data_IF_993950267721
#
_entry.id   IF_993950267721
#
_cell.length_a   1.000
_cell.length_b   1.000
_cell.length_c   1.000
_cell.angle_alpha   90.00
_cell.angle_beta   90.00
_cell.angle_gamma   90.00
#
_symmetry.space_group_name_H-M   'P 1'
#
loop_
_entity.id
_entity.type
_entity.pdbx_description
1 polymer ?
#
# COMPACT_ATOMS: atom_id res chain seq x y z
N UNK A 1 5.28 -58.82 -1.71
CA UNK A 1 4.75 -57.76 -1.93
C UNK A 1 4.95 -56.26 -1.62
N UNK A 2 5.34 -56.09 -0.17
CA UNK A 2 5.49 -55.04 0.64
C UNK A 2 6.38 -53.95 -0.47
N UNK A 3 7.59 -54.97 -1.33
CA UNK A 3 8.55 -53.33 -1.69
C UNK A 3 8.00 -52.72 -2.63
N UNK A 4 6.99 -53.53 -3.46
CA UNK A 4 6.30 -52.53 -4.30
C UNK A 4 5.37 -51.87 -3.96
N UNK A 5 4.73 -50.77 -3.03
CA UNK A 5 4.17 -49.95 -2.78
C UNK A 5 4.78 -49.15 -2.19
N UNK A 6 6.34 -49.06 -1.65
CA UNK A 6 7.32 -47.96 -0.92
C UNK A 6 7.83 -47.24 -2.40
N UNK A 7 8.02 -47.60 -4.03
CA UNK A 7 8.18 -47.33 -4.97
C UNK A 7 7.44 -46.30 -5.57
N UNK A 8 5.92 -46.98 -5.44
CA UNK A 8 4.78 -45.93 -5.80
C UNK A 8 4.55 -44.58 -4.78
N UNK A 9 4.50 -44.43 -3.16
CA UNK A 9 4.48 -43.13 -2.73
C UNK A 9 5.88 -42.08 -3.59
N UNK A 10 6.69 -42.94 -3.68
CA UNK A 10 8.25 -42.04 -3.43
C UNK A 10 8.36 -41.59 -5.59
N UNK A 11 7.19 -42.05 -5.94
CA UNK A 11 7.31 -41.27 -7.19
C UNK A 11 5.85 -40.09 -7.19
N UNK A 12 4.85 -40.44 -6.65
CA UNK A 12 3.94 -39.81 -6.22
C UNK A 12 4.52 -38.10 -5.62
N UNK A 13 5.48 -38.43 -4.20
CA UNK A 13 5.81 -37.48 -3.70
C UNK A 13 6.90 -36.52 -4.84
N UNK A 14 7.69 -37.24 -5.57
CA UNK A 14 8.58 -36.42 -6.72
C UNK A 14 7.95 -35.98 -7.92
N UNK A 15 6.62 -36.02 -8.44
CA UNK A 15 5.68 -35.92 -8.93
C UNK A 15 5.09 -34.33 -8.60
N UNK A 16 4.94 -34.59 -7.30
CA UNK A 16 4.38 -33.45 -6.39
C UNK A 16 4.88 -32.46 -6.27
N UNK A 17 6.52 -32.67 -6.16
CA UNK A 17 7.42 -31.78 -5.93
C UNK A 17 7.77 -31.18 -7.06
N UNK A 18 7.84 -31.51 -8.08
CA UNK A 18 8.33 -31.49 -9.50
C UNK A 18 7.28 -30.53 -10.22
N UNK A 19 5.93 -30.69 -9.93
CA UNK A 19 4.33 -30.08 -10.26
C UNK A 19 4.73 -28.96 -9.21
N UNK A 20 4.90 -28.52 -8.21
CA UNK A 20 5.27 -27.42 -7.24
C UNK A 20 5.63 -26.22 -7.59
N UNK A 21 7.02 -27.09 -7.89
CA UNK A 21 8.33 -26.36 -8.72
C UNK A 21 7.88 -25.97 -9.78
N UNK A 22 7.27 -26.11 -10.94
CA UNK A 22 6.96 -25.78 -12.26
C UNK A 22 5.48 -24.88 -11.85
N UNK A 23 4.77 -24.92 -10.96
CA UNK A 23 3.86 -23.90 -10.16
C UNK A 23 4.50 -22.53 -9.87
N UNK A 24 5.19 -22.43 -9.12
CA UNK A 24 6.29 -21.43 -8.17
C UNK A 24 6.92 -20.75 -9.89
N UNK A 25 7.37 -21.46 -10.83
CA UNK A 25 7.91 -20.63 -11.61
C UNK A 25 7.06 -20.01 -13.25
N UNK A 26 5.92 -20.40 -12.90
CA UNK A 26 4.93 -19.71 -13.67
C UNK A 26 3.94 -18.44 -13.38
N UNK A 27 4.14 -18.98 -11.71
CA UNK A 27 3.42 -17.80 -10.67
C UNK A 27 4.33 -16.54 -10.91
N UNK A 28 5.60 -16.78 -10.50
CA UNK A 28 6.58 -15.94 -10.40
C UNK A 28 6.88 -14.77 -11.95
N UNK A 29 6.62 -15.77 -13.20
CA UNK A 29 6.72 -15.21 -14.02
C UNK A 29 5.15 -14.61 -14.40
N UNK A 30 4.36 -14.20 -14.22
CA UNK A 30 2.70 -13.50 -14.12
C UNK A 30 3.08 -12.66 -13.07
N UNK A 31 3.63 -12.68 -12.41
CA UNK A 31 3.35 -11.42 -11.23
C UNK A 31 4.51 -10.31 -11.82
N UNK A 32 5.56 -11.09 -12.37
CA UNK A 32 6.51 -9.94 -12.84
C UNK A 32 6.19 -9.31 -14.12
N UNK A 33 5.61 -10.12 -15.24
CA UNK A 33 4.61 -9.81 -16.23
C UNK A 33 3.75 -8.97 -16.15
N UNK A 34 3.27 -8.97 -14.40
CA UNK A 34 2.24 -7.87 -14.66
C UNK A 34 2.49 -6.62 -13.90
N UNK A 35 3.50 -6.50 -13.06
CA UNK A 35 4.23 -5.40 -12.35
C UNK A 35 5.53 -4.67 -13.71
N UNK A 36 5.73 -5.77 -14.54
CA UNK A 36 5.88 -4.57 -15.65
C UNK A 36 5.23 -4.36 -16.89
N UNK A 37 4.30 -4.93 -16.92
CA UNK A 37 3.27 -4.34 -18.25
C UNK A 37 2.45 -2.98 -17.40
N UNK A 38 2.22 -3.05 -15.90
CA UNK A 38 1.70 -2.17 -15.11
C UNK A 38 2.71 -0.69 -15.11
N UNK A 39 4.18 -0.70 -15.15
CA UNK A 39 4.98 0.09 -14.97
C UNK A 39 5.00 0.12 -16.50
N UNK A 40 5.05 -0.36 -17.63
CA UNK A 40 5.12 0.12 -18.91
C UNK A 40 3.74 1.13 -19.36
N UNK A 41 2.57 0.21 -18.55
CA UNK A 41 1.28 1.29 -19.14
C UNK A 41 1.23 2.46 -18.46
N UNK A 42 1.95 2.83 -16.99
CA UNK A 42 2.30 3.96 -16.60
C UNK A 42 2.83 4.95 -17.55
N UNK A 43 4.30 4.09 -17.38
CA UNK A 43 5.28 5.37 -18.71
C UNK A 43 4.27 5.73 -20.23
N UNK A 44 3.92 4.81 -20.57
CA UNK A 44 3.27 5.23 -22.07
C UNK A 44 2.20 5.92 -22.14
N UNK A 45 1.20 6.19 -20.75
CA UNK A 45 0.54 6.87 -20.19
C UNK A 45 0.89 8.40 -20.29
N UNK A 46 1.98 8.46 -19.52
CA UNK A 46 2.68 9.47 -18.84
C UNK A 46 3.15 10.85 -20.20
N UNK A 47 3.61 9.81 -21.07
CA UNK A 47 4.14 10.91 -22.40
C UNK A 47 2.50 11.12 -23.58
N UNK A 48 1.41 11.21 -23.06
CA UNK A 48 0.43 11.98 -23.19
C UNK A 48 -0.47 12.34 -22.65
N UNK A 49 -0.35 13.03 -21.33
CA UNK A 49 -0.99 13.80 -20.80
C UNK A 49 0.07 14.84 -20.20
N UNK A 50 -0.39 16.25 -19.61
CA UNK A 50 -0.40 17.36 -19.59
C UNK A 50 0.74 17.34 -17.85
N UNK A 51 1.28 17.97 -16.98
CA UNK A 51 1.99 18.47 -16.19
C UNK A 51 1.06 17.72 -14.77
N UNK A 52 -0.31 18.52 -14.93
CA UNK A 52 -0.81 18.21 -13.86
C UNK A 52 -1.70 16.48 -13.10
N UNK A 53 -1.97 15.67 -14.93
CA UNK A 53 -2.46 14.24 -15.00
C UNK A 53 -1.26 13.51 -14.46
N UNK A 54 0.00 13.89 -14.97
CA UNK A 54 1.05 13.34 -14.00
C UNK A 54 1.51 13.38 -12.63
N UNK A 55 1.25 14.65 -12.03
CA UNK A 55 1.22 14.69 -10.72
C UNK A 55 0.32 13.71 -10.11
N UNK A 56 -1.14 13.70 -10.50
CA UNK A 56 -1.92 12.69 -9.64
C UNK A 56 -1.15 11.44 -10.44
N UNK A 57 -0.97 10.89 -11.46
CA UNK A 57 -0.83 9.30 -11.95
C UNK A 57 0.48 9.37 -10.61
N UNK A 58 1.64 10.06 -10.20
CA UNK A 58 2.34 9.67 -9.48
C UNK A 58 1.34 9.80 -7.81
N UNK A 59 0.47 10.92 -7.16
CA UNK A 59 -0.56 10.43 -6.24
C UNK A 59 -0.74 9.16 -5.81
N UNK A 60 -1.23 8.86 -7.38
CA UNK A 60 -1.77 7.10 -7.44
C UNK A 60 -0.93 5.95 -7.39
N UNK A 61 -0.10 5.73 -7.71
CA UNK A 61 1.43 5.35 -7.74
C UNK A 61 1.77 5.18 -6.31
N UNK A 62 1.61 6.06 -5.38
CA UNK A 62 1.92 6.47 -4.24
C UNK A 62 1.33 6.03 -3.43
N UNK A 63 -0.65 6.60 -3.28
CA UNK A 63 -1.03 5.79 -2.02
C UNK A 63 -1.20 4.56 -2.67
N UNK A 64 -1.28 4.01 -3.89
CA UNK A 64 -1.46 2.44 -4.46
C UNK A 64 -0.48 1.95 -3.45
N UNK A 65 0.71 2.08 -3.52
CA UNK A 65 1.46 1.26 -2.10
C UNK A 65 1.42 1.50 -0.79
N UNK A 66 0.40 2.66 -0.39
CA UNK A 66 -0.29 2.37 1.22
C UNK A 66 -1.17 1.73 1.04
N UNK A 67 -1.92 1.85 0.04
CA UNK A 67 -2.86 0.59 0.31
C UNK A 67 -2.99 -1.00 -0.65
N UNK A 68 -1.66 -1.39 -1.09
CA UNK A 68 -1.27 -2.30 -0.57
C UNK A 68 -0.58 -2.89 0.50
N UNK A 69 0.12 -2.04 1.26
CA UNK A 69 0.21 -2.46 2.67
C UNK A 69 -1.04 -2.62 3.29
N UNK A 70 -1.98 -1.81 3.24
CA UNK A 70 -3.21 -2.65 4.12
C UNK A 70 -3.68 -3.79 3.51
N UNK A 71 -3.92 -4.07 2.46
CA UNK A 71 -4.00 -4.69 1.58
C UNK A 71 -3.12 -6.23 1.68
N UNK A 72 -2.73 -5.87 2.28
CA UNK A 72 -1.26 -7.31 2.39
C UNK A 72 -1.21 -7.28 3.88
N UNK A 73 -1.44 -6.62 4.67
CA UNK A 73 -1.89 -6.60 6.39
C UNK A 73 -3.27 -7.69 6.42
N UNK A 74 -4.66 -7.05 6.06
CA UNK A 74 -5.82 -7.38 6.19
C UNK A 74 -5.71 -9.08 4.99
N UNK A 75 -4.96 -8.87 4.06
CA UNK A 75 -5.31 -10.26 3.13
C UNK A 75 -4.53 -11.08 3.97
N UNK A 76 -3.31 -10.63 4.43
CA UNK A 76 -2.76 -12.38 4.29
C UNK A 76 -2.97 -12.33 5.73
N UNK A 77 -2.93 -11.67 6.97
CA UNK A 77 -3.00 -12.00 8.45
C UNK A 77 -4.40 -11.89 8.62
N UNK A 78 -5.09 -11.55 8.08
CA UNK A 78 -6.76 -10.65 8.42
C UNK A 78 -6.71 -9.83 9.90
N UNK A 79 -5.57 -9.05 9.74
CA UNK A 79 -5.43 -7.97 10.68
C UNK A 79 -6.04 -6.58 10.29
N UNK A 80 -7.22 -5.95 10.81
CA UNK A 80 -7.13 -4.49 10.43
C UNK A 80 -6.43 -3.56 11.07
N UNK A 81 -5.90 -2.73 10.40
CA UNK A 81 -5.11 -1.42 10.58
C UNK A 81 -5.75 -0.49 9.71
N UNK A 82 -6.10 0.73 11.21
CA UNK A 82 -6.47 2.04 11.17
C UNK A 82 -5.51 3.27 11.12
N UNK A 83 -4.18 2.94 11.17
CA UNK A 83 -2.97 3.80 11.86
C UNK A 83 -2.18 3.55 10.67
N UNK A 84 -2.05 3.17 9.29
CA UNK A 84 -1.33 3.00 8.13
C UNK A 84 -1.20 4.45 7.45
N UNK A 85 -1.80 5.58 7.80
CA UNK A 85 -1.09 6.97 7.52
C UNK A 85 -0.41 7.05 8.97
N UNK A 86 -0.66 6.97 9.81
CA UNK A 86 0.84 7.16 11.46
C UNK A 86 1.78 6.06 10.87
N UNK A 87 1.92 5.10 10.42
CA UNK A 87 3.23 4.55 9.50
C UNK A 87 3.71 5.33 8.64
N UNK A 88 2.61 5.96 7.56
CA UNK A 88 3.28 6.62 6.45
C UNK A 88 3.70 7.94 6.68
N UNK A 89 3.34 9.00 7.80
CA UNK A 89 3.99 9.60 8.64
C UNK A 89 5.56 9.44 9.33
N UNK A 90 5.54 8.69 9.93
CA UNK A 90 7.03 8.07 10.64
C UNK A 90 7.93 7.85 9.59
N UNK A 91 7.38 7.15 8.37
CA UNK A 91 8.34 7.11 7.33
C UNK A 91 8.88 8.42 6.45
N UNK A 92 7.79 9.10 6.11
CA UNK A 92 7.72 10.71 5.52
C UNK A 92 8.93 11.37 6.22
N UNK A 93 8.28 11.86 7.59
CA UNK A 93 9.28 12.17 8.76
C UNK A 93 10.43 11.41 8.89
N UNK A 94 10.86 10.43 8.68
CA UNK A 94 12.24 9.70 8.83
C UNK A 94 13.09 9.99 7.55
N UNK A 95 12.38 9.96 6.44
CA UNK A 95 13.09 10.31 5.00
C UNK A 95 13.57 11.42 5.20
N UNK A 96 12.13 12.89 5.47
CA UNK A 96 12.93 13.92 5.49
C UNK A 96 13.63 14.68 6.11
N UNK A 97 13.92 13.94 7.54
CA UNK A 97 15.24 13.91 8.61
C UNK A 97 16.14 13.61 8.11
N UNK A 98 16.45 12.16 7.23
CA UNK A 98 17.94 12.07 6.59
C UNK A 98 18.31 12.65 5.47
N UNK A 99 17.48 13.18 4.86
CA UNK A 99 17.75 14.13 3.90
C UNK A 99 18.24 15.45 4.64
N UNK A 100 17.26 16.38 5.16
CA UNK A 100 17.52 17.58 5.75
C UNK A 100 18.66 17.99 6.98
N UNK A 101 18.74 17.01 7.58
CA UNK A 101 19.85 17.03 8.80
C UNK A 101 20.91 16.42 8.26
N UNK A 102 20.84 14.77 7.93
CA UNK A 102 22.15 13.63 7.83
C UNK A 102 22.68 14.24 6.42
N UNK A 103 21.92 14.84 5.33
CA UNK A 103 22.42 15.15 3.93
C UNK A 103 22.33 13.85 2.86
N UNK A 104 21.84 12.73 3.82
CA UNK A 104 21.66 11.30 2.50
C UNK A 104 21.31 12.01 1.45
N UNK A 105 21.15 11.10 -0.07
CA UNK A 105 20.89 10.82 -1.01
C UNK A 105 19.36 10.64 -0.56
N UNK A 106 18.88 10.95 -1.68
CA UNK A 106 17.00 10.94 -1.44
C UNK A 106 16.99 9.17 -2.08
N UNK A 107 17.60 8.73 -2.31
CA UNK A 107 17.48 6.98 -3.02
C UNK A 107 17.81 6.25 -1.18
N UNK A 108 18.95 6.67 -0.81
CA UNK A 108 19.27 6.22 0.44
C UNK A 108 18.29 6.15 1.62
N UNK A 109 17.59 7.47 1.42
CA UNK A 109 16.64 8.21 2.75
C UNK A 109 15.05 7.06 2.47
N UNK A 110 14.80 6.97 1.03
CA UNK A 110 13.26 5.95 1.06
C UNK A 110 13.61 4.95 1.63
N UNK A 111 14.77 3.85 0.99
CA UNK A 111 15.64 2.67 1.32
C UNK A 111 15.31 2.79 3.42
N UNK A 112 16.25 3.83 3.73
CA UNK A 112 16.60 3.74 5.26
C UNK A 112 14.52 4.27 5.86
N UNK A 113 14.01 4.89 5.03
CA UNK A 113 12.30 4.68 5.51
C UNK A 113 11.91 3.76 5.45
N UNK A 114 12.07 2.54 4.97
CA UNK A 114 11.43 1.49 4.91
C UNK A 114 12.07 0.88 6.64
N UNK A 115 13.61 0.85 6.49
CA UNK A 115 13.50 0.28 7.80
C UNK A 115 13.06 1.19 9.17
N UNK A 116 13.04 1.73 9.08
CA UNK A 116 12.63 3.27 10.15
C UNK A 116 11.41 2.58 10.41
N UNK A 117 10.05 2.57 9.20
CA UNK A 117 8.97 2.20 9.84
C UNK A 117 8.72 0.92 9.71
N UNK A 118 9.43 0.22 8.97
CA UNK A 118 9.17 -1.43 9.85
C UNK A 118 9.89 -1.75 10.78
N UNK A 119 10.59 -1.23 11.83
CA UNK A 119 10.89 -0.92 12.89
C UNK A 119 9.78 -0.50 13.99
N UNK A 120 9.73 0.59 13.23
CA UNK A 120 8.27 1.31 14.50
C UNK A 120 6.97 0.41 13.89
N UNK A 121 6.77 -0.65 12.86
CA UNK A 121 5.70 -1.53 12.58
C UNK A 121 6.09 -2.75 13.69
N UNK A 122 7.49 -3.16 14.02
CA UNK A 122 7.83 -4.11 14.99
C UNK A 122 7.15 -3.57 16.41
N UNK A 123 7.69 -2.62 16.79
CA UNK A 123 7.41 -2.31 18.07
C UNK A 123 5.90 -2.46 17.93
N UNK A 124 4.71 -1.75 17.31
CA UNK A 124 3.31 -1.72 16.94
C UNK A 124 3.06 -3.34 16.60
N UNK A 125 3.63 -4.26 16.15
CA UNK A 125 3.37 -5.27 15.55
C UNK A 125 3.24 -6.51 17.07
N UNK A 126 4.14 -5.63 18.05
CA UNK A 126 4.68 -6.68 19.46
C UNK A 126 2.98 -6.59 19.74
N UNK A 127 2.82 -5.25 19.99
CA UNK A 127 1.78 -4.77 20.85
C UNK A 127 0.67 -5.32 20.03
N UNK A 128 0.42 -5.59 19.07
CA UNK A 128 -0.49 -5.65 18.42
C UNK A 128 -0.70 -7.00 18.23
N UNK A 129 0.02 -7.85 18.50
CA UNK A 129 0.31 -9.27 18.47
C UNK A 129 -0.19 -10.05 19.99
N UNK A 130 -0.66 -9.11 21.32
CA UNK A 130 -1.05 -9.33 22.10
C UNK A 130 -3.04 -9.12 21.71
N UNK A 131 -2.93 -7.83 21.11
CA UNK A 131 -4.48 -7.59 20.61
C UNK A 131 -5.37 -8.77 19.81
N UNK A 132 -6.51 -9.12 19.68
CA UNK A 132 -7.58 -9.43 18.34
C UNK A 132 -8.68 -8.47 17.98
N UNK A 133 -8.60 -9.00 16.79
CA UNK A 133 -9.90 -8.54 16.34
C UNK A 133 -10.13 -7.05 16.53
N UNK A 134 -11.38 -6.49 16.27
CA UNK A 134 -11.44 -5.03 17.03
C UNK A 134 -10.53 -3.91 17.92
N UNK A 135 -10.16 -4.60 18.78
CA UNK A 135 -9.30 -3.77 19.71
C UNK A 135 -7.91 -3.04 19.17
N UNK A 136 -7.36 -4.13 17.88
CA UNK A 136 -6.27 -4.18 17.24
C UNK A 136 -6.59 -2.66 16.56
N UNK A 137 -7.73 -2.39 15.49
CA UNK A 137 -8.32 -1.20 14.77
C UNK A 137 -8.56 0.14 15.88
N UNK A 138 -9.11 -0.05 16.86
CA UNK A 138 -8.78 0.76 17.72
C UNK A 138 -7.33 1.03 18.36
N UNK A 139 -6.37 0.85 18.48
CA UNK A 139 -5.57 0.53 18.81
C UNK A 139 -4.48 1.24 17.61
N UNK A 140 -4.51 0.96 16.46
CA UNK A 140 -4.06 2.35 15.62
C UNK A 140 -4.85 2.79 15.18
N UNK A 141 -5.72 3.14 15.65
CA UNK A 141 -6.49 4.50 15.32
C UNK A 141 -6.21 5.37 15.93
N UNK A 142 -5.78 5.20 17.52
CA UNK A 142 -5.10 5.77 18.36
C UNK A 142 -3.70 5.83 18.08
N UNK A 143 -2.98 5.29 17.66
CA UNK A 143 -1.57 5.71 16.90
C UNK A 143 -2.04 7.02 15.48
N UNK A 144 -2.83 6.91 15.09
CA UNK A 144 -2.97 7.54 14.13
C UNK A 144 -3.02 8.88 13.99
N UNK A 145 -3.53 9.12 15.66
CA UNK A 145 -3.83 10.63 16.18
C UNK A 145 -2.86 11.06 16.70
N UNK A 146 -2.35 10.06 17.41
CA UNK A 146 -1.14 10.09 18.08
C UNK A 146 0.37 11.10 17.77
N UNK A 147 0.38 10.67 16.16
CA UNK A 147 2.11 10.52 15.83
C UNK A 147 1.92 11.80 15.07
N UNK A 148 1.20 12.83 14.32
CA UNK A 148 1.10 13.60 14.26
C UNK A 148 1.25 14.68 15.14
N UNK A 149 0.42 14.28 16.02
CA UNK A 149 0.28 15.25 17.00
C UNK A 149 1.49 15.30 18.26
N UNK A 150 2.53 14.09 17.97
CA UNK A 150 3.87 14.26 18.29
C UNK A 150 4.92 14.78 17.42
N UNK A 151 4.72 15.09 16.31
CA UNK A 151 5.44 15.72 15.45
C UNK A 151 5.21 17.65 15.75
N UNK A 152 3.81 17.84 16.10
CA UNK A 152 3.44 18.89 16.49
C UNK A 152 4.52 19.69 17.76
N UNK A 153 3.78 18.61 18.80
CA UNK A 153 4.87 18.88 20.74
C UNK A 153 6.82 19.13 20.56
N UNK A 154 7.47 18.41 18.96
CA UNK A 154 8.85 18.45 18.96
C UNK A 154 8.74 19.71 18.00
N UNK A 155 8.40 20.46 18.22
CA UNK A 155 8.76 21.45 16.81
C UNK A 155 10.17 21.21 16.73
N UNK A 156 10.85 21.62 17.82
CA UNK A 156 12.45 21.63 17.82
C UNK A 156 13.30 20.45 16.92
N UNK A 157 12.35 19.57 16.38
CA UNK A 157 13.09 19.01 15.92
C UNK A 157 12.00 18.31 14.35
N UNK A 158 11.00 18.40 14.36
CA UNK A 158 10.27 18.07 13.67
C UNK A 158 9.53 19.66 12.92
N UNK A 159 10.09 21.13 13.13
CA UNK A 159 9.82 21.94 13.11
C UNK A 159 8.35 21.73 13.07
N UNK A 160 7.46 21.57 14.04
CA UNK A 160 6.48 21.77 14.21
C UNK A 160 5.05 21.82 13.40
N UNK A 161 4.10 22.92 13.36
CA UNK A 161 2.85 22.80 12.26
C UNK A 161 3.28 22.92 11.05
N UNK A 162 4.65 23.73 11.07
CA UNK A 162 5.29 24.77 9.46
C UNK A 162 5.60 23.12 8.70
N UNK A 163 5.96 22.02 9.62
CA UNK A 163 6.66 20.83 8.85
C UNK A 163 7.76 21.35 8.28
N UNK A 164 8.31 20.09 7.93
CA UNK A 164 10.08 19.96 7.11
C UNK A 164 10.02 20.53 5.92
N UNK A 165 10.57 21.61 5.05
CA UNK A 165 10.50 21.44 3.74
C UNK A 165 11.53 20.87 3.32
N UNK A 166 11.73 19.94 1.99
CA UNK A 166 12.86 19.16 1.71
C UNK A 166 12.63 19.03 0.33
N UNK A 167 14.25 19.91 -0.16
CA UNK A 167 14.71 19.37 -1.21
C UNK A 167 15.11 18.26 -1.56
N UNK A 168 14.32 17.35 -2.48
CA UNK A 168 14.78 16.58 -3.13
C UNK A 168 15.98 16.00 -4.05
N UNK A 169 15.95 17.29 -4.54
CA UNK A 169 17.27 17.58 -5.60
C UNK A 169 16.36 17.21 -7.55
N UNK A 170 17.00 18.11 -8.34
CA UNK A 170 16.42 18.08 -9.58
C UNK A 170 16.39 16.92 -10.42
N UNK A 171 16.28 16.35 -11.46
CA UNK A 171 16.47 15.18 -12.40
C UNK A 171 17.99 15.18 -12.27
N UNK A 172 18.61 14.24 -12.59
CA UNK A 172 20.23 14.18 -12.82
C UNK A 172 20.37 14.77 -14.00
N UNK A 173 21.32 15.47 -14.47
CA UNK A 173 21.66 15.85 -15.83
C UNK A 173 21.64 14.43 -16.55
N UNK A 174 22.29 13.18 -16.58
CA UNK A 174 21.90 12.18 -18.00
C UNK A 174 20.38 11.74 -18.16
N UNK A 175 19.80 11.91 -17.44
CA UNK A 175 17.98 11.72 -17.38
C UNK A 175 17.74 13.21 -18.32
N UNK A 176 18.20 14.38 -18.47
CA UNK A 176 17.76 15.57 -18.78
C UNK A 176 18.17 15.34 -19.93
N UNK A 177 19.63 14.81 -20.72
CA UNK A 177 20.14 14.89 -21.93
C UNK A 177 19.38 13.56 -22.65
N UNK A 178 18.56 12.69 -22.06
CA UNK A 178 17.94 11.46 -22.78
C UNK A 178 16.25 11.78 -22.98
N UNK A 179 15.77 12.45 -22.21
CA UNK A 179 14.27 12.63 -22.20
C UNK A 179 13.91 13.98 -23.03
N UNK A 180 14.66 15.25 -22.16
CA UNK A 180 14.59 16.49 -22.45
C UNK A 180 14.25 17.57 -21.54
N UNK A 181 13.72 18.34 -21.33
CA UNK A 181 13.65 19.47 -19.67
C UNK A 181 11.87 18.85 -19.12
N UNK A 182 13.08 17.96 -17.90
CA UNK A 182 11.68 17.51 -17.48
C UNK A 182 11.41 18.32 -16.22
N UNK A 183 9.65 18.71 -16.06
CA UNK A 183 9.48 18.95 -15.33
C UNK A 183 9.67 18.27 -13.84
N UNK A 184 8.98 19.10 -12.34
CA UNK A 184 9.12 18.52 -11.36
C UNK A 184 7.93 17.33 -11.07
N UNK A 185 7.01 17.77 -11.63
CA UNK A 185 5.95 17.10 -11.96
C UNK A 185 6.07 15.45 -12.31
N UNK A 186 6.90 15.74 -13.87
CA UNK A 186 7.77 14.45 -14.43
C UNK A 186 8.42 13.40 -13.52
N UNK A 187 9.55 14.33 -12.37
CA UNK A 187 10.77 13.75 -11.94
C UNK A 187 9.84 13.10 -10.93
N UNK A 188 9.02 13.24 -10.00
CA UNK A 188 8.44 12.92 -9.14
C UNK A 188 7.34 11.64 -9.86
N UNK A 189 6.95 11.48 -10.80
CA UNK A 189 6.40 10.57 -11.28
C UNK A 189 6.99 9.18 -11.43
N UNK A 190 7.88 9.81 -12.62
CA UNK A 190 9.35 9.00 -12.74
C UNK A 190 10.39 8.13 -11.32
N UNK A 191 10.39 9.10 -10.72
CA UNK A 191 10.82 8.23 -8.95
C UNK A 191 10.18 7.50 -8.64
N UNK A 192 8.47 7.40 -8.27
CA UNK A 192 7.55 6.64 -7.45
C UNK A 192 7.44 5.48 -8.31
N UNK A 193 6.81 5.65 -9.83
CA UNK A 193 6.84 4.80 -10.48
C UNK A 193 7.90 3.48 -10.44
N UNK A 194 9.35 3.19 -10.34
CA UNK A 194 9.84 1.92 -9.67
C UNK A 194 9.60 1.18 -8.74
N UNK A 195 9.78 2.18 -7.23
CA UNK A 195 8.83 1.81 -6.01
C UNK A 195 7.86 1.07 -6.03
N UNK A 196 6.56 1.88 -6.70
CA UNK A 196 5.27 1.22 -7.10
C UNK A 196 5.54 -0.34 -7.33
N UNK A 197 6.53 -0.45 -8.89
CA UNK A 197 6.53 -1.90 -9.20
C UNK A 197 6.96 -2.78 -8.71
N UNK A 198 8.07 -2.40 -7.44
CA UNK A 198 9.09 -2.97 -6.77
C UNK A 198 8.03 -3.30 -5.48
N UNK A 199 7.53 -2.61 -5.11
CA UNK A 199 6.43 -2.55 -4.43
C UNK A 199 5.12 -3.95 -4.81
N UNK A 200 4.40 -3.57 -5.44
CA UNK A 200 3.63 -4.80 -6.41
C UNK A 200 3.97 -5.77 -6.23
N UNK A 201 5.29 -6.10 -7.25
CA UNK A 201 6.10 -6.95 -7.42
C UNK A 201 6.33 -8.45 -6.00
N UNK A 202 6.60 -7.52 -4.70
CA UNK A 202 7.04 -7.62 -3.54
C UNK A 202 5.99 -8.05 -2.60
N UNK A 203 4.69 -7.47 -3.05
CA UNK A 203 3.59 -7.94 -2.35
C UNK A 203 2.52 -9.13 -3.30
N UNK A 204 2.80 -9.49 -4.38
CA UNK A 204 3.04 -10.52 -5.30
C UNK A 204 3.24 -11.90 -4.80
N UNK A 205 4.81 -11.54 -5.05
CA UNK A 205 5.71 -12.99 -4.42
C UNK A 205 5.49 -13.41 -3.07
N UNK A 206 5.55 -12.22 -2.57
CA UNK A 206 5.51 -12.52 -0.49
C UNK A 206 3.83 -13.66 -0.45
N UNK A 207 2.99 -12.93 -1.45
CA UNK A 207 1.45 -13.92 -1.08
C UNK A 207 1.82 -15.32 -1.71
N UNK A 208 2.39 -15.02 -2.74
CA UNK A 208 2.53 -16.72 -3.19
C UNK A 208 3.25 -17.51 -2.34
N UNK A 209 4.13 -16.79 -1.95
CA UNK A 209 5.54 -18.05 -1.46
C UNK A 209 5.13 -18.97 -0.04
N UNK A 210 5.97 -19.89 0.37
CA UNK A 210 5.97 -20.64 1.51
C UNK A 210 5.01 -19.88 2.62
N UNK A 211 5.59 -18.58 2.89
CA UNK A 211 5.59 -18.00 4.39
C UNK A 211 4.11 -16.96 3.90
N UNK A 212 3.75 -16.37 2.64
CA UNK A 212 2.58 -16.34 1.96
C UNK A 212 1.39 -17.10 2.47
N UNK A 213 1.93 -18.67 2.40
CA UNK A 213 0.71 -19.65 2.84
C UNK A 213 0.44 -19.86 4.01
N UNK A 214 1.55 -19.52 4.99
CA UNK A 214 1.49 -19.65 6.14
C UNK A 214 0.92 -17.82 6.61
N UNK A 215 0.83 -17.55 6.09
CA UNK A 215 -0.24 -16.16 6.79
C UNK A 215 -1.58 -16.55 6.10
N UNK A 216 -2.06 -16.46 5.47
CA UNK A 216 -3.56 -17.03 4.84
C UNK A 216 -4.14 -17.87 5.81
N UNK A 217 -2.98 -19.58 5.81
CA UNK A 217 -3.21 -20.52 7.06
C UNK A 217 -4.01 -19.57 8.60
N UNK A 218 -3.28 -18.27 8.97
CA UNK A 218 -3.15 -18.13 10.22
C UNK A 218 -4.35 -17.02 10.07
N UNK A 219 -4.72 -16.59 9.28
CA UNK A 219 -5.93 -15.50 8.85
C UNK A 219 -7.22 -16.29 8.75
N UNK A 220 -7.17 -17.72 8.03
CA UNK A 220 -8.54 -18.45 7.86
C UNK A 220 -8.57 -19.36 9.52
N UNK A 221 -8.39 -19.73 10.00
CA UNK A 221 -8.26 -20.34 11.51
C UNK A 221 -7.05 -20.09 12.46
N UNK A 222 -6.85 -19.35 13.36
CA UNK A 222 -5.48 -19.39 14.05
C UNK A 222 -5.58 -20.51 15.01
N UNK A 223 -6.18 -21.45 15.67
CA UNK A 223 -6.19 -22.17 16.12
C UNK A 223 -6.14 -23.45 15.23
N UNK A 224 -6.69 -23.62 14.35
CA UNK A 224 -6.12 -24.61 13.56
C UNK A 224 -4.58 -24.12 12.52
N UNK A 225 -4.09 -23.27 12.91
CA UNK A 225 -2.67 -23.05 12.64
C UNK A 225 -2.03 -23.19 13.79
N UNK A 226 -2.31 -22.71 14.62
CA UNK A 226 -2.01 -23.26 16.04
C UNK A 226 -1.15 -24.53 16.47
N UNK A 227 -2.45 -25.71 16.08
CA UNK A 227 -2.24 -26.93 16.19
C UNK A 227 -1.36 -28.03 15.06
N UNK A 228 -1.01 -26.91 14.29
CA UNK A 228 0.04 -27.22 12.51
C UNK A 228 1.23 -26.95 13.30
N UNK A 229 1.93 -26.45 14.29
CA UNK A 229 2.73 -25.82 15.04
C UNK A 229 3.47 -24.55 14.41
N UNK A 230 2.05 -23.76 13.52
CA UNK A 230 2.42 -22.28 13.20
C UNK A 230 2.26 -21.17 15.11
N UNK A 231 3.42 -20.13 14.63
CA UNK A 231 3.72 -19.76 15.95
C UNK A 231 2.42 -18.07 15.30
N UNK A 232 1.39 -18.14 16.30
CA UNK A 232 0.19 -16.81 15.52
C UNK A 232 1.12 -15.37 15.61
N UNK A 233 1.64 -15.30 16.83
CA UNK A 233 1.81 -14.32 17.86
C UNK A 233 2.96 -13.70 16.05
N UNK A 234 3.71 -14.17 16.54
CA UNK A 234 5.23 -14.13 15.56
C UNK A 234 4.99 -14.15 14.04
N UNK A 235 4.05 -14.55 13.45
CA UNK A 235 3.11 -14.51 12.36
C UNK A 235 2.89 -13.11 12.52
N UNK A 236 1.90 -12.66 12.80
CA UNK A 236 1.29 -11.62 12.74
C UNK A 236 2.43 -10.22 12.77
N UNK A 237 3.37 -10.44 13.77
CA UNK A 237 4.13 -9.40 14.11
C UNK A 237 5.15 -9.17 12.70
N UNK A 238 5.39 -10.44 12.21
CA UNK A 238 6.43 -10.53 10.32
C UNK A 238 5.18 -9.48 9.90
N UNK A 239 3.83 -10.01 8.99
CA UNK A 239 3.05 -9.35 8.47
C UNK A 239 2.91 -7.78 8.42
N UNK A 240 3.07 -7.84 10.00
CA UNK A 240 2.38 -5.80 10.47
C UNK A 240 3.81 -5.47 10.22
N UNK A 241 5.18 -6.12 10.46
CA UNK A 241 6.27 -5.48 9.94
C UNK A 241 6.80 -5.14 8.67
N UNK A 242 6.24 -6.20 7.50
CA UNK A 242 6.67 -5.96 5.98
C UNK A 242 5.48 -5.09 5.37
N UNK A 243 3.97 -5.13 6.20
CA UNK A 243 2.85 -4.05 5.80
C UNK A 243 3.71 -2.17 6.55
N UNK A 244 4.52 -2.40 7.33
CA UNK A 244 4.45 -1.17 7.83
C UNK A 244 5.84 -0.53 7.17
N UNK A 245 6.96 -1.31 6.26
CA UNK A 245 7.51 -0.67 5.40
C UNK A 245 7.23 -0.83 4.40
N UNK A 246 6.63 -0.93 3.92
CA UNK A 246 5.53 -0.57 2.75
C UNK A 246 4.83 1.23 2.68
N UNK A 247 4.02 0.72 4.08
CA UNK A 247 3.39 2.35 4.27
C UNK A 247 4.58 3.22 4.42
N UNK A 248 5.53 3.07 5.11
CA UNK A 248 6.52 4.49 5.09
C UNK A 248 7.33 4.18 4.09
N UNK A 249 7.37 3.55 3.13
CA UNK A 249 8.05 3.71 1.58
C UNK A 249 6.86 4.76 0.96
N UNK A 250 5.40 4.17 1.11
CA UNK A 250 4.89 4.97 0.94
C UNK A 250 4.71 6.82 0.85
N UNK A 251 4.98 6.99 2.98
CA UNK A 251 5.13 8.13 3.64
C UNK A 251 5.96 8.80 2.96
N UNK A 252 7.41 8.60 2.60
CA UNK A 252 8.53 9.12 1.96
C UNK A 252 8.22 9.63 0.68
N UNK A 253 7.94 8.92 -0.16
CA UNK A 253 7.56 8.92 -1.43
C UNK A 253 6.34 10.50 -1.30
N UNK A 254 5.15 10.41 -0.24
CA UNK A 254 4.55 11.73 -0.49
C UNK A 254 4.97 12.18 0.10
N UNK A 255 5.90 12.33 0.74
CA UNK A 255 6.84 13.64 1.49
C UNK A 255 7.76 14.00 -0.02
N UNK A 256 7.74 13.47 -1.26
CA UNK A 256 8.69 14.08 -2.07
C UNK A 256 8.02 15.49 -2.88
N UNK A 257 7.10 15.44 -2.71
CA UNK A 257 6.26 16.95 -3.33
C UNK A 257 6.94 18.57 -2.18
N UNK A 258 7.99 18.25 -1.44
CA UNK A 258 8.92 18.90 -0.93
C UNK A 258 8.30 19.41 0.23
N UNK A 259 7.63 18.92 0.78
CA UNK A 259 6.80 19.45 2.12
C UNK A 259 6.52 18.35 2.82
N UNK A 260 6.67 18.33 4.22
CA UNK A 260 6.42 16.91 5.60
C UNK A 260 6.08 17.41 6.92
N UNK A 261 4.62 17.45 6.85
CA UNK A 261 4.49 18.38 8.07
C UNK A 261 3.09 17.32 8.38
N UNK A 262 2.56 17.53 9.69
CA UNK A 262 1.33 17.09 10.06
C UNK A 262 0.15 17.26 9.29
N UNK A 263 0.01 18.20 8.87
CA UNK A 263 -1.13 18.57 8.16
C UNK A 263 -0.92 17.89 6.88
N UNK A 264 -0.09 17.41 6.28
CA UNK A 264 0.10 16.11 5.00
C UNK A 264 -0.42 14.63 5.24
N UNK A 265 0.13 14.67 6.47
CA UNK A 265 -0.62 12.88 6.92
C UNK A 265 -1.21 12.97 8.43
N UNK A 266 -2.85 14.14 7.69
CA UNK A 266 -3.77 13.65 9.20
C UNK A 266 -4.36 12.82 9.21
N UNK A 267 -4.96 12.07 9.94
CA UNK A 267 -5.97 10.98 10.41
C UNK A 267 -7.07 10.46 9.54
N UNK A 268 -7.81 11.45 8.77
CA UNK A 268 -8.19 11.06 7.65
C UNK A 268 -7.81 10.62 6.45
N UNK A 269 -6.43 10.50 6.64
CA UNK A 269 -5.74 9.96 5.56
C UNK A 269 -5.44 8.40 5.62
N UNK A 270 -5.70 8.15 7.43
CA UNK A 270 -5.67 6.64 7.40
C UNK A 270 -7.02 6.00 6.91
N UNK A 271 -8.08 6.77 7.27
CA UNK A 271 -9.49 6.46 6.81
C UNK A 271 -10.11 6.12 5.25
N UNK A 272 -9.31 7.25 4.41
CA UNK A 272 -9.42 6.99 3.48
C UNK A 272 -8.65 6.02 2.57
N UNK A 273 -7.22 5.67 3.07
CA UNK A 273 -6.73 4.67 2.47
C UNK A 273 -7.10 3.49 2.87
N UNK A 274 -8.06 2.94 4.12
CA UNK A 274 -8.84 1.89 4.28
C UNK A 274 -9.89 1.96 3.40
N UNK A 275 -11.19 3.16 3.30
CA UNK A 275 -11.56 3.08 2.15
C UNK A 275 -11.06 2.92 1.02
N UNK A 276 -9.93 3.22 0.29
CA UNK A 276 -9.68 2.58 -0.96
C UNK A 276 -9.47 1.41 -1.00
N UNK A 277 -9.30 0.32 0.03
CA UNK A 277 -8.53 -0.95 0.53
C UNK A 277 -9.97 -1.76 0.84
N UNK A 278 -11.52 -1.14 1.43
CA UNK A 278 -12.61 -1.60 1.53
C UNK A 278 -13.18 -1.68 -0.15
N UNK A 279 -13.30 -0.54 -0.93
CA UNK A 279 -14.43 -0.01 -2.48
C UNK A 279 -13.43 -1.19 -3.20
N UNK A 280 -12.43 -1.15 -2.64
CA UNK A 280 -11.48 -2.05 -4.10
C UNK A 280 -11.84 -3.67 -3.69
N UNK A 281 -11.53 -4.00 -2.33
CA UNK A 281 -11.59 -5.22 -1.92
C UNK A 281 -10.37 -5.34 -1.10
N UNK A 282 -10.92 -6.04 0.13
CA UNK A 282 -9.48 -5.95 1.12
C UNK A 282 -8.55 -7.09 1.02
N UNK A 283 -8.85 -7.97 0.06
CA UNK A 283 -8.37 -9.27 -0.05
C UNK A 283 -7.46 -9.45 -1.97
N UNK A 284 -8.04 -7.89 -2.54
CA UNK A 284 -7.48 -8.44 -3.75
C UNK A 284 -6.29 -7.52 -3.96
N UNK A 285 -5.25 -7.33 -4.98
CA UNK A 285 -4.12 -6.91 -5.65
C UNK A 285 -4.85 -5.89 -6.86
N UNK A 286 -5.58 -6.20 -7.71
CA UNK A 286 -6.28 -5.48 -8.47
C UNK A 286 -7.16 -4.81 -7.82
N UNK A 287 -8.09 -5.49 -6.65
CA UNK A 287 -8.82 -4.35 -5.65
C UNK A 287 -8.11 -3.08 -5.44
N UNK A 288 -7.19 -3.22 -5.05
CA UNK A 288 -6.53 -2.12 -4.56
C UNK A 288 -5.56 -1.14 -5.43
N UNK A 289 -5.73 -1.56 -6.57
CA UNK A 289 -5.34 -0.72 -7.84
C UNK A 289 -7.00 -0.13 -8.06
N UNK A 290 -7.98 -0.54 -8.41
CA UNK A 290 -8.72 0.02 -8.75
C UNK A 290 -9.77 0.87 -7.86
N UNK A 291 -9.40 0.56 -6.18
CA UNK A 291 -9.94 1.39 -5.52
C UNK A 291 -8.78 2.19 -5.20
N UNK A 292 -7.82 2.27 -5.37
CA UNK A 292 -7.01 3.75 -4.89
C UNK A 292 -7.11 4.76 -6.67
N UNK A 293 -7.19 3.88 -7.66
CA UNK A 293 -8.01 5.17 -8.67
C UNK A 293 -9.22 5.78 -8.71
N UNK A 294 -9.92 5.02 -7.52
CA UNK A 294 -10.97 5.54 -7.73
C UNK A 294 -11.11 6.75 -6.57
N UNK A 295 -10.36 6.64 -5.34
CA UNK A 295 -10.45 7.25 -4.44
C UNK A 295 -9.54 9.10 -5.15
N UNK A 296 -8.76 9.21 -5.68
CA UNK A 296 -8.02 9.71 -6.28
C UNK A 296 -8.45 10.65 -7.54
N UNK A 297 -9.58 9.99 -8.47
CA UNK A 297 -9.69 10.68 -9.46
C UNK A 297 -11.22 10.69 -9.25
N UNK A 298 -12.01 10.29 -8.43
CA UNK A 298 -13.12 10.74 -7.79
C UNK A 298 -13.62 12.26 -7.39
N UNK A 299 -12.72 12.53 -6.28
CA UNK A 299 -12.16 14.08 -6.11
C UNK A 299 -12.87 14.86 -7.44
N UNK A 300 -11.22 14.73 -8.15
CA UNK A 300 -11.56 16.16 -9.30
C UNK A 300 -12.44 15.46 -10.33
N UNK A 301 -13.07 14.96 -10.35
CA UNK A 301 -14.16 14.36 -11.42
C UNK A 301 -15.28 15.55 -10.35
N UNK A 302 -15.69 14.82 -9.07
CA UNK A 302 -16.72 15.88 -8.49
C UNK A 302 -16.47 17.08 -8.60
N UNK A 303 -15.15 17.80 -8.34
CA UNK A 303 -14.79 18.97 -8.35
C UNK A 303 -15.46 19.95 -9.44
N UNK A 304 -14.93 19.24 -11.07
CA UNK A 304 -15.24 19.78 -12.11
C UNK A 304 -16.78 19.68 -12.43
N UNK A 305 -17.51 18.74 -11.80
CA UNK A 305 -18.89 18.34 -11.88
C UNK A 305 -19.42 19.62 -11.23
N UNK A 306 -18.77 19.84 -10.12
CA UNK A 306 -19.52 21.26 -9.23
C UNK A 306 -19.49 22.28 -9.68
N UNK A 307 -18.40 22.80 -10.15
CA UNK A 307 -17.78 24.01 -10.94
C UNK A 307 -19.11 23.97 -12.36
N UNK A 308 -19.02 22.93 -13.04
CA UNK A 308 -20.40 23.51 -14.09
C UNK A 308 -21.52 23.45 -13.83
N UNK A 309 -21.86 23.01 -12.72
CA UNK A 309 -23.03 23.14 -12.16
C UNK A 309 -23.48 24.15 -11.00
N UNK A 310 -21.96 25.44 -11.13
CA UNK A 310 -22.36 26.54 -10.69
C UNK A 310 -22.64 26.54 -8.76
N UNK A 311 -22.88 25.29 -8.19
CA UNK A 311 -22.75 24.86 -6.80
C UNK A 311 -21.90 26.04 -5.47
N UNK A 312 -22.23 26.79 -4.94
CA UNK A 312 -21.27 27.34 -4.09
C UNK A 312 -20.22 26.66 -3.58
N UNK A 313 -19.44 27.32 -3.32
CA UNK A 313 -18.15 26.82 -2.96
C UNK A 313 -17.68 25.89 -1.86
N UNK A 314 -18.65 26.96 -1.08
CA UNK A 314 -19.07 26.27 1.00
C UNK A 314 -19.57 25.51 0.71
N UNK A 315 -20.37 24.38 -0.16
CA UNK A 315 -20.86 23.38 -0.38
C UNK A 315 -19.96 22.43 -0.79
N UNK A 316 -19.75 22.93 -2.24
CA UNK A 316 -18.56 21.87 -3.25
C UNK A 316 -17.37 21.67 -2.35
N UNK A 317 -16.51 21.88 -1.71
CA UNK A 317 -15.77 21.40 -0.78
C UNK A 317 -15.74 20.33 0.55
N UNK A 318 -17.10 20.32 0.63
CA UNK A 318 -17.57 18.94 1.51
C UNK A 318 -17.95 17.95 0.50
N UNK A 319 -18.63 18.19 -1.01
CA UNK A 319 -18.89 17.11 -1.66
C UNK A 319 -18.05 15.97 -1.42
N UNK A 320 -16.71 16.21 -2.12
CA UNK A 320 -15.97 14.95 -2.20
C UNK A 320 -15.58 13.48 -0.94
N UNK A 321 -15.70 14.08 0.40
CA UNK A 321 -15.86 13.60 1.54
C UNK A 321 -17.18 13.01 1.85
N UNK A 322 -18.10 13.72 1.50
CA UNK A 322 -19.13 13.09 1.93
C UNK A 322 -19.93 11.94 0.80
N UNK A 323 -19.34 12.14 -0.71
CA UNK A 323 -19.55 10.80 -1.27
C UNK A 323 -18.65 10.12 -1.51
N UNK A 324 -16.61 9.80 -0.99
CA UNK A 324 -16.24 8.91 -0.63
C UNK A 324 -17.08 7.90 0.33
N UNK A 325 -17.33 9.11 1.47
CA UNK A 325 -18.17 8.69 2.66
C UNK A 325 -19.21 7.54 2.29
N UNK A 326 -20.22 8.38 1.47
CA UNK A 326 -21.45 7.81 0.79
C UNK A 326 -21.39 6.33 -0.22
N UNK A 327 -20.19 6.04 -0.85
CA UNK A 327 -20.05 5.37 -1.44
C UNK A 327 -19.17 4.09 -0.93
N UNK A 328 -18.23 4.39 0.10
CA UNK A 328 -18.02 3.65 1.27
C UNK A 328 -19.08 2.81 1.96
N UNK A 329 -20.41 3.46 2.42
CA UNK A 329 -21.48 2.47 2.84
C UNK A 329 -22.11 1.60 2.18
N UNK A 330 -22.03 2.50 0.53
CA UNK A 330 -22.88 1.69 -0.25
C UNK A 330 -21.80 0.46 -0.60
N UNK A 331 -21.12 0.86 -0.93
CA UNK A 331 -19.91 -0.61 -1.15
C UNK A 331 -19.69 -1.51 -0.12
N UNK A 332 -20.13 -1.28 1.28
CA UNK A 332 -20.41 -2.37 2.14
C UNK A 332 -21.76 -2.87 2.70
N UNK A 333 -22.70 -2.19 2.22
CA UNK A 333 -24.11 -2.48 1.73
C UNK A 333 -24.18 -3.49 0.87
N UNK A 334 -23.90 -3.04 -0.43
CA UNK A 334 -23.97 -3.98 -1.59
C UNK A 334 -23.10 -5.14 -1.56
N UNK A 335 -21.92 -4.98 -1.53
CA UNK A 335 -20.70 -6.16 -1.96
C UNK A 335 -19.39 -6.07 -0.65
N UNK A 336 -19.90 -6.81 0.48
CA UNK A 336 -18.67 -7.02 1.37
C UNK A 336 -17.66 -7.20 1.50
N UNK A 337 -17.40 -8.16 0.13
CA UNK A 337 -16.06 -8.36 -0.57
C UNK A 337 -15.23 -7.62 -1.58
N UNK A 338 -16.01 -6.32 -1.59
CA UNK A 338 -15.48 -5.28 -2.33
C UNK A 338 -15.61 -5.25 -3.99
N UNK A 339 -15.34 -4.32 -4.53
CA UNK A 339 -15.43 -4.34 -6.42
C UNK A 339 -14.66 -6.00 -6.99
N UNK A 340 -13.73 -6.46 -6.66
CA UNK A 340 -12.85 -6.95 -6.78
C UNK A 340 -13.89 -8.61 -6.75
N UNK A 341 -14.39 -8.97 -5.48
CA UNK A 341 -15.12 -9.84 -4.74
C UNK A 341 -16.50 -9.69 -6.09
N UNK A 342 -16.92 -8.75 -6.45
CA UNK A 342 -18.27 -8.76 -7.36
C UNK A 342 -17.80 -9.39 -8.70
N UNK A 343 -16.61 -9.00 -9.09
CA UNK A 343 -16.14 -9.89 -10.44
C UNK A 343 -15.59 -11.36 -10.47
N UNK A 344 -15.52 -10.93 -9.28
CA UNK A 344 -15.24 -13.04 -9.51
C UNK A 344 -16.47 -13.77 -9.29
N UNK A 345 -17.48 -13.36 -8.58
CA UNK A 345 -18.81 -13.89 -8.83
C UNK A 345 -19.66 -14.25 -9.80
N UNK A 346 -19.45 -12.95 -10.37
CA UNK A 346 -20.12 -12.85 -12.01
C UNK A 346 -19.61 -13.64 -13.02
N UNK A 347 -17.91 -13.93 -12.52
CA UNK A 347 -17.07 -14.78 -13.34
C UNK A 347 -17.27 -16.46 -13.39
N UNK A 348 -17.43 -16.64 -11.94
CA UNK A 348 -18.46 -18.15 -11.54
C UNK A 348 -19.68 -18.19 -11.83
N UNK A 349 -20.58 -17.37 -12.05
CA UNK A 349 -22.35 -17.16 -12.77
C UNK A 349 -22.21 -18.15 -14.40
N UNK A 350 -21.04 -17.08 -15.06
CA UNK A 350 -20.91 -17.18 -16.37
C UNK A 350 -19.68 -18.25 -16.92
N UNK A 351 -19.30 -19.10 -16.19
CA UNK A 351 -19.15 -20.95 -16.31
C UNK A 351 -20.05 -22.22 -16.10
N UNK A 352 -21.11 -21.26 -15.84
CA UNK A 352 -22.40 -22.20 -15.71
C UNK A 352 -23.53 -22.26 -16.50
#
# INVERSE_FOLDING_TARGET
>A
MRYLFARKEFWAVKRCAVSKRREHKIIGLRSTLLSIALFLFFILLSQQFDPYNQSQLANIATLLIAVLSITLLTGASGQISLGQGAIMAVGGYGSALLVTRLGFSMWISFILAIFISALFGLFLGLAAARLSGPYLAGTTLVMALAIPSIAVRFESFFSGDVGLSVDYGMPPVWLTNLVGEISIEEWSLYVVLPFTAAALFAVLNLSNTRTGRTWRAVRDNEVSAALSGINIQRTKVIVFVCASGLAGLAGALYGFRGLVAPSVYPTDLSLTLLTAAVIGGLRSIGGAIFGTFAIVFLPDLIEKITKNLAIPETIGNYLPALTIGTLLLLTVILNPRGAAGALEHIRHRKKH
#
